data_IF_476151689542
#
_entry.id   IF_476151689542
#
_cell.length_a   1.000
_cell.length_b   1.000
_cell.length_c   1.000
_cell.angle_alpha   90.00
_cell.angle_beta   90.00
_cell.angle_gamma   90.00
#
_symmetry.space_group_name_H-M   'P 1'
#
loop_
_entity.id
_entity.type
_entity.pdbx_description
1 polymer ?
#
# COMPACT_ATOMS: atom_id res chain seq x y z
N UNK A 1 6.02 10.64 12.61
CA UNK A 1 7.10 10.49 11.79
C UNK A 1 6.90 10.47 10.47
N UNK A 2 7.74 10.33 9.53
CA UNK A 2 7.74 11.30 8.21
C UNK A 2 8.30 10.35 7.60
N UNK A 3 8.49 9.07 7.37
CA UNK A 3 9.57 8.28 6.73
C UNK A 3 8.56 7.77 5.43
N UNK A 4 9.50 7.64 4.40
CA UNK A 4 8.66 7.38 3.34
C UNK A 4 10.25 6.82 1.81
N UNK A 5 9.25 5.99 1.32
CA UNK A 5 10.59 5.30 0.16
C UNK A 5 9.91 5.80 -1.00
N UNK A 6 10.63 5.83 -1.94
CA UNK A 6 9.82 6.03 -3.48
C UNK A 6 10.86 5.31 -4.47
N UNK A 7 9.85 4.51 -5.01
CA UNK A 7 10.87 3.45 -6.29
C UNK A 7 10.22 4.11 -7.38
N UNK A 8 11.33 5.36 -8.44
CA UNK A 8 10.83 5.53 -9.38
C UNK A 8 10.39 5.22 -10.68
N UNK A 9 9.31 5.71 -11.04
CA UNK A 9 9.23 4.76 -12.88
C UNK A 9 8.90 3.27 -12.29
N UNK A 10 8.07 2.87 -11.18
CA UNK A 10 7.50 1.68 -10.88
C UNK A 10 6.31 0.79 -12.20
N UNK A 11 5.81 2.16 -12.76
CA UNK A 11 4.38 2.17 -13.75
C UNK A 11 5.09 2.11 -14.87
N UNK A 12 6.26 2.58 -14.97
CA UNK A 12 6.84 2.86 -16.44
C UNK A 12 7.60 1.58 -17.07
N UNK A 13 7.60 0.75 -16.74
CA UNK A 13 9.06 -0.17 -17.14
C UNK A 13 8.92 -1.25 -15.58
N UNK A 14 8.16 -2.50 -16.02
CA UNK A 14 8.10 -3.76 -15.13
C UNK A 14 9.88 -3.98 -14.47
N UNK A 15 10.50 -3.83 -15.59
CA UNK A 15 12.26 -3.70 -14.98
C UNK A 15 12.47 -3.02 -14.22
N UNK A 16 11.63 -1.56 -13.68
CA UNK A 16 12.03 -0.64 -12.27
C UNK A 16 11.17 -1.43 -10.67
N UNK A 17 10.61 -2.54 -11.31
CA UNK A 17 9.75 -2.82 -9.92
C UNK A 17 10.69 -3.74 -9.23
N UNK A 18 10.65 -4.09 -7.65
CA UNK A 18 10.93 -4.94 -7.36
C UNK A 18 10.31 -6.27 -6.87
N UNK A 19 10.98 -7.41 -6.66
CA UNK A 19 10.20 -8.38 -6.64
C UNK A 19 9.57 -9.11 -5.29
N UNK A 20 10.08 -8.28 -4.78
CA UNK A 20 9.36 -8.16 -3.16
C UNK A 20 9.86 -7.18 -2.24
N UNK A 21 8.85 -6.53 -1.17
CA UNK A 21 9.71 -5.74 -0.08
C UNK A 21 9.18 -6.49 1.12
N UNK A 22 10.45 -6.07 1.67
CA UNK A 22 10.21 -6.57 3.56
C UNK A 22 10.23 -5.59 4.34
N UNK A 23 9.12 -5.48 5.12
CA UNK A 23 9.08 -4.82 6.28
C UNK A 23 8.61 -5.75 7.66
N UNK A 24 10.07 -5.58 8.60
CA UNK A 24 10.15 -6.91 9.69
C UNK A 24 9.74 -7.97 9.55
N UNK A 25 9.05 -8.52 9.84
CA UNK A 25 8.73 -10.19 9.54
C UNK A 25 7.64 -9.90 8.32
N UNK A 26 7.32 -8.94 7.90
CA UNK A 26 6.25 -9.16 6.75
C UNK A 26 6.89 -9.21 5.22
N UNK A 27 6.38 -9.30 4.05
CA UNK A 27 6.60 -9.08 3.07
C UNK A 27 5.27 -8.86 1.83
N UNK A 28 6.00 -8.15 1.06
CA UNK A 28 4.98 -7.87 -0.27
C UNK A 28 5.35 -8.31 -1.49
N UNK A 29 5.02 -9.28 -2.40
CA UNK A 29 5.53 -9.81 -3.51
C UNK A 29 4.81 -8.52 -4.47
N UNK A 30 5.57 -8.69 -5.50
CA UNK A 30 5.33 -7.87 -6.43
C UNK A 30 3.86 -7.72 -7.22
N UNK A 31 3.45 -9.34 -7.45
CA UNK A 31 2.70 -9.05 -8.08
C UNK A 31 1.28 -9.00 -7.19
N UNK A 32 1.63 -8.45 -6.00
CA UNK A 32 0.57 -8.09 -4.95
C UNK A 32 0.45 -6.42 -4.54
N UNK A 33 1.78 -5.70 -5.34
CA UNK A 33 1.40 -4.56 -5.12
C UNK A 33 0.17 -3.99 -5.67
N UNK A 34 -0.10 -4.17 -6.57
CA UNK A 34 -1.33 -3.51 -7.88
C UNK A 34 -2.43 -3.55 -6.83
N UNK A 35 -2.15 -4.96 -6.40
CA UNK A 35 -3.86 -5.43 -5.56
C UNK A 35 -4.31 -4.39 -3.99
N UNK A 36 -2.75 -4.08 -3.28
CA UNK A 36 -2.71 -3.11 -2.45
C UNK A 36 -3.05 -2.07 -2.42
N UNK A 37 -1.97 -1.59 -3.66
CA UNK A 37 -2.71 -0.05 -4.43
C UNK A 37 -4.34 0.22 -4.49
N UNK A 38 -4.46 -0.97 -5.53
CA UNK A 38 -5.70 -0.24 -5.76
C UNK A 38 -7.05 -0.44 -4.61
N UNK A 39 -6.83 -1.81 -3.51
CA UNK A 39 -7.49 -1.73 -2.02
C UNK A 39 -7.12 0.09 -1.52
N UNK A 40 -5.98 0.47 -1.85
CA UNK A 40 -5.63 1.37 -0.58
C UNK A 40 -6.31 3.16 -1.67
N UNK A 41 -6.40 2.87 -3.30
CA UNK A 41 -7.00 3.47 -4.21
C UNK A 41 -8.88 3.63 -4.49
N UNK A 42 -9.06 2.76 -3.97
CA UNK A 42 -10.24 2.53 -3.40
C UNK A 42 -11.04 3.16 -2.64
N UNK A 43 -9.95 3.61 -1.67
CA UNK A 43 -10.12 3.86 -0.24
C UNK A 43 -10.00 5.46 -0.47
N UNK A 44 -9.85 6.50 -1.20
CA UNK A 44 -9.84 7.66 -1.73
C UNK A 44 -10.42 8.30 -0.60
N UNK A 45 -10.10 9.19 0.03
CA UNK A 45 -10.18 9.71 1.65
C UNK A 45 -10.74 10.81 0.84
N UNK A 46 -11.89 11.49 1.61
CA UNK A 46 -12.47 12.74 1.21
C UNK A 46 -11.36 13.86 1.20
N UNK A 47 -10.90 14.12 0.22
CA UNK A 47 -9.83 15.50 0.01
C UNK A 47 -8.94 15.61 0.54
N UNK A 48 -7.92 15.05 0.88
CA UNK A 48 -6.52 15.45 1.38
C UNK A 48 -6.32 16.78 2.33
N UNK A 49 -6.70 16.15 4.04
CA UNK A 49 -6.54 16.71 5.01
C UNK A 49 -8.14 16.90 5.82
N UNK A 50 -8.58 15.76 5.75
CA UNK A 50 -10.06 15.27 6.26
C UNK A 50 -9.56 13.69 7.18
N UNK A 51 -9.57 13.96 8.81
CA UNK A 51 -9.38 12.61 9.20
C UNK A 51 -10.39 11.64 8.50
N UNK A 52 -9.82 10.47 8.70
CA UNK A 52 -10.44 9.08 8.35
C UNK A 52 -11.00 9.02 9.58
N UNK A 53 -12.12 8.66 9.59
CA UNK A 53 -13.09 7.93 10.68
C UNK A 53 -12.46 6.22 10.78
N UNK A 54 -12.61 6.79 12.58
CA UNK A 54 -12.64 5.01 13.08
C UNK A 54 -12.56 3.57 12.79
N UNK A 55 -13.79 3.69 12.29
CA UNK A 55 -14.49 2.18 11.78
C UNK A 55 -13.73 1.91 10.16
N UNK A 56 -13.46 2.76 9.47
CA UNK A 56 -12.71 2.85 8.35
C UNK A 56 -11.63 1.87 8.50
N UNK A 57 -10.84 2.98 9.43
CA UNK A 57 -9.34 1.64 9.70
C UNK A 57 -9.63 0.39 10.18
N UNK A 58 -10.76 0.38 10.62
CA UNK A 58 -11.19 -1.07 11.31
C UNK A 58 -10.92 -2.20 10.36
N UNK A 59 -11.71 -1.57 9.21
CA UNK A 59 -12.01 -2.05 8.22
C UNK A 59 -10.79 -2.39 6.78
N UNK A 60 -9.72 -1.76 7.23
CA UNK A 60 -8.75 -1.67 6.39
C UNK A 60 -7.72 -2.52 7.30
N UNK A 61 -7.86 -2.83 8.57
CA UNK A 61 -6.55 -3.59 9.17
C UNK A 61 -6.32 -4.95 8.63
N UNK A 62 -7.72 -5.63 8.23
CA UNK A 62 -7.76 -7.27 7.64
C UNK A 62 -7.05 -7.55 6.48
N UNK A 63 -7.56 -5.98 5.68
CA UNK A 63 -6.97 -6.11 4.06
C UNK A 63 -5.72 -5.60 4.28
N UNK A 64 -4.99 -4.93 4.50
CA UNK A 64 -3.89 -4.80 4.60
C UNK A 64 -2.72 -5.73 5.65
N UNK A 65 -3.04 -5.98 6.37
CA UNK A 65 -2.69 -7.41 6.89
C UNK A 65 -2.25 -8.59 6.01
N UNK A 66 -3.69 -9.00 5.28
CA UNK A 66 -3.33 -10.39 4.47
C UNK A 66 -2.83 -9.69 3.06
N UNK A 67 -2.57 -8.40 2.52
CA UNK A 67 -1.62 -7.79 1.73
C UNK A 67 -0.38 -8.46 2.76
N UNK A 68 0.05 -8.03 3.18
CA UNK A 68 1.24 -8.34 4.13
C UNK A 68 1.20 -9.38 4.85
N UNK A 69 1.96 -10.16 4.08
CA UNK A 69 2.20 -12.18 4.47
C UNK A 69 3.84 -11.97 5.22
#
# INVERSE_FOLDING_TARGET
SRDRVIVSKWYTDANNQLDRIEAGSSALLNNQVDNLVSAMAAFAVPAAGASIPQEVKEQLAPVLAASWQ
#
